data_IF_585316248369
#
_entry.id   IF_585316248369
#
_cell.length_a   1.000
_cell.length_b   1.000
_cell.length_c   1.000
_cell.angle_alpha   90.00
_cell.angle_beta   90.00
_cell.angle_gamma   90.00
#
_symmetry.space_group_name_H-M   'P 1'
#
loop_
_entity.id
_entity.type
_entity.pdbx_description
1 polymer ?
#
# COMPACT_ATOMS: atom_id res chain seq x y z
N UNK A 1 -3.96 10.53 27.49
CA UNK A 1 -3.45 10.83 25.51
C UNK A 1 -2.33 11.10 25.66
N UNK A 2 -1.57 10.46 24.44
CA UNK A 2 -0.44 10.86 24.13
C UNK A 2 -0.27 11.97 23.79
N UNK A 3 0.44 12.93 24.13
CA UNK A 3 0.22 14.70 23.47
C UNK A 3 1.44 14.50 22.45
N UNK A 4 0.94 14.21 21.26
CA UNK A 4 1.50 13.96 19.63
C UNK A 4 2.73 15.13 19.52
N UNK A 5 2.18 15.93 19.90
CA UNK A 5 2.98 17.16 20.14
C UNK A 5 4.38 17.25 20.62
N UNK A 6 4.18 16.24 21.66
CA UNK A 6 5.30 16.55 22.32
C UNK A 6 6.23 15.23 22.69
N UNK A 7 6.05 14.20 21.23
CA UNK A 7 7.47 13.30 20.96
C UNK A 7 8.34 13.80 20.44
N UNK A 8 9.57 13.35 20.96
CA UNK A 8 10.69 13.94 19.99
C UNK A 8 11.03 13.43 19.20
N UNK A 9 11.23 13.48 17.69
CA UNK A 9 11.81 12.65 16.93
C UNK A 9 13.68 12.61 17.29
N UNK A 10 14.36 11.47 17.68
CA UNK A 10 15.73 11.04 17.91
C UNK A 10 16.42 11.75 16.68
N UNK A 11 17.59 12.83 17.39
CA UNK A 11 18.02 13.00 15.92
C UNK A 11 19.51 12.60 14.98
N UNK A 12 19.25 10.90 15.85
CA UNK A 12 19.92 10.11 14.95
C UNK A 12 19.18 8.98 14.31
N UNK A 13 17.57 9.35 14.02
CA UNK A 13 17.12 8.86 13.43
C UNK A 13 16.66 9.21 11.74
N UNK A 14 17.09 7.66 11.25
CA UNK A 14 17.29 8.02 10.19
C UNK A 14 15.64 7.67 9.34
N UNK A 15 14.94 8.68 8.48
CA UNK A 15 13.64 9.12 8.14
C UNK A 15 13.51 7.44 7.47
N UNK A 16 12.43 6.75 7.21
CA UNK A 16 12.18 5.92 5.97
C UNK A 16 12.68 6.41 4.50
N UNK A 17 13.47 5.52 3.86
CA UNK A 17 13.86 5.95 2.39
C UNK A 17 12.48 6.18 1.70
N UNK A 18 12.18 7.05 0.91
CA UNK A 18 11.15 7.37 0.30
C UNK A 18 11.08 6.24 -0.44
N UNK A 19 12.14 5.64 -1.64
CA UNK A 19 12.30 4.08 -1.94
C UNK A 19 11.85 3.32 -1.37
N UNK A 20 11.66 3.23 -0.14
CA UNK A 20 11.19 1.93 0.57
C UNK A 20 10.08 1.98 1.23
N UNK A 21 9.38 3.38 1.63
CA UNK A 21 7.96 3.33 2.35
C UNK A 21 7.29 4.99 1.82
N UNK A 22 7.60 5.00 0.54
CA UNK A 22 6.93 6.38 0.13
C UNK A 22 5.98 5.96 -0.39
N UNK A 23 4.25 6.97 0.06
CA UNK A 23 3.40 7.08 -0.64
C UNK A 23 2.54 7.84 -1.35
N UNK A 24 2.43 7.74 -2.25
CA UNK A 24 2.12 9.02 -3.30
C UNK A 24 1.05 9.07 -3.97
N UNK A 25 0.13 8.28 -3.42
CA UNK A 25 -1.85 8.16 -3.76
C UNK A 25 -1.83 7.03 -4.29
N UNK A 26 -1.36 6.05 -4.97
CA UNK A 26 -1.32 5.16 -6.11
C UNK A 26 -0.83 3.85 -5.20
N UNK A 27 -1.61 2.71 -5.58
CA UNK A 27 -0.92 1.61 -5.16
C UNK A 27 -1.85 1.21 -3.80
N UNK A 28 -1.63 -0.14 -3.29
CA UNK A 28 -2.11 -0.88 -1.92
C UNK A 28 -2.18 0.16 -0.24
N UNK A 29 -2.56 1.01 0.21
CA UNK A 29 -2.44 1.75 1.26
C UNK A 29 -2.33 0.45 2.23
N UNK A 30 -2.51 -0.78 2.22
CA UNK A 30 -2.12 -1.83 3.09
C UNK A 30 -0.78 -1.88 3.37
N UNK A 31 -0.64 -2.00 1.89
CA UNK A 31 1.40 -2.47 1.61
C UNK A 31 2.31 -1.34 1.90
N UNK A 32 1.81 -0.32 1.82
CA UNK A 32 2.47 1.32 2.74
C UNK A 32 2.51 1.19 4.19
N UNK A 33 1.53 0.84 4.73
CA UNK A 33 1.18 0.60 6.35
C UNK A 33 2.31 -0.38 6.72
N UNK A 34 2.11 -1.65 6.18
CA UNK A 34 2.18 -2.88 6.78
C UNK A 34 4.26 -2.44 6.82
N UNK A 35 4.90 -1.81 5.43
CA UNK A 35 6.48 -1.46 5.28
C UNK A 35 6.75 -0.39 5.96
N UNK A 36 5.91 0.62 6.24
CA UNK A 36 5.87 1.84 7.23
C UNK A 36 6.22 1.00 8.97
N UNK A 37 4.78 0.57 9.39
CA UNK A 37 5.07 -0.33 10.25
C UNK A 37 6.31 -0.81 10.75
N UNK A 38 6.69 -2.36 9.69
CA UNK A 38 7.72 -2.91 10.19
C UNK A 38 9.16 -2.13 10.39
N UNK A 39 9.43 -0.79 9.53
CA UNK A 39 10.13 0.25 9.80
C UNK A 39 10.03 0.35 11.31
N UNK A 40 8.81 1.35 11.52
CA UNK A 40 9.11 1.93 12.81
C UNK A 40 8.95 1.25 14.09
N UNK A 41 8.48 0.05 13.98
CA UNK A 41 8.31 -1.05 15.14
C UNK A 41 10.06 -1.39 15.04
N UNK A 42 10.76 -1.72 14.06
CA UNK A 42 12.13 -2.28 13.86
C UNK A 42 12.78 -0.63 14.94
N UNK A 43 12.75 0.44 14.86
CA UNK A 43 13.35 1.23 15.32
C UNK A 43 12.22 1.54 17.13
N UNK A 44 11.84 0.94 17.40
CA UNK A 44 10.94 0.44 18.82
C UNK A 44 10.19 2.00 18.91
N UNK A 45 10.03 3.00 17.73
CA UNK A 45 8.90 3.90 17.64
C UNK A 45 7.50 3.95 18.51
N UNK A 46 7.00 5.04 19.60
CA UNK A 46 6.14 5.02 19.98
C UNK A 46 5.03 5.64 18.94
N UNK A 47 3.73 5.44 19.28
CA UNK A 47 2.34 5.94 18.54
C UNK A 47 2.40 7.22 18.34
N UNK A 48 2.79 7.72 19.24
CA UNK A 48 3.15 9.28 18.78
C UNK A 48 3.89 9.78 17.98
N UNK A 49 5.25 9.04 17.96
CA UNK A 49 6.30 9.19 17.21
C UNK A 49 5.50 8.92 15.79
N UNK A 50 5.55 7.33 15.45
CA UNK A 50 4.91 7.26 14.25
C UNK A 50 3.78 8.27 13.54
N UNK A 51 2.67 8.66 14.29
CA UNK A 51 1.98 9.96 13.91
C UNK A 51 2.79 11.24 13.24
N UNK A 52 4.22 11.65 13.88
CA UNK A 52 5.36 12.67 13.64
C UNK A 52 5.88 12.17 11.92
N UNK A 53 6.08 11.02 11.78
CA UNK A 53 6.75 10.59 10.95
C UNK A 53 6.11 9.93 9.38
N UNK A 54 5.06 9.82 9.79
CA UNK A 54 3.77 9.55 9.12
C UNK A 54 4.04 10.61 7.53
N UNK A 55 3.83 11.84 8.01
CA UNK A 55 3.78 12.44 6.78
C UNK A 55 4.93 13.02 5.85
N UNK A 56 6.20 12.62 6.09
CA UNK A 56 7.52 12.51 5.79
C UNK A 56 7.33 11.33 4.91
N UNK A 57 6.43 10.52 4.75
CA UNK A 57 6.56 9.23 3.81
C UNK A 57 5.78 9.19 2.83
N UNK A 58 4.80 10.71 2.58
CA UNK A 58 4.08 10.52 1.86
C UNK A 58 4.46 11.82 0.51
N UNK A 59 4.18 11.62 -0.95
CA UNK A 59 4.56 12.59 -1.75
C UNK A 59 2.73 12.73 -2.21
N UNK A 60 2.77 13.62 -3.62
CA UNK A 60 1.63 14.01 -3.92
C UNK A 60 0.41 13.93 -3.75
N UNK A 61 -0.42 13.12 -4.80
CA UNK A 61 -2.03 13.14 -4.28
C UNK A 61 -1.65 12.69 -2.27
N UNK A 62 -1.21 11.99 -1.89
CA UNK A 62 -1.13 11.50 -0.11
C UNK A 62 -0.56 12.88 0.37
N UNK A 63 0.14 13.42 -0.15
CA UNK A 63 0.95 14.96 0.59
C UNK A 63 -0.53 16.01 0.43
N UNK A 64 -1.00 15.95 -0.19
CA UNK A 64 -2.12 16.80 -0.83
C UNK A 64 -3.01 16.80 0.37
N UNK A 65 -3.60 15.48 0.71
CA UNK A 65 -4.90 14.90 0.99
C UNK A 65 -3.94 15.37 2.49
N UNK A 66 -3.60 14.58 2.91
CA UNK A 66 -2.67 14.66 4.40
C UNK A 66 -2.60 16.72 4.71
N UNK A 67 -2.11 17.01 4.14
CA UNK A 67 -2.39 18.43 4.30
C UNK A 67 -3.44 19.34 4.18
N UNK A 68 -4.96 18.69 3.68
CA UNK A 68 -6.13 19.14 3.98
C UNK A 68 -7.01 18.52 4.84
N UNK A 69 -6.00 17.87 5.62
CA UNK A 69 -6.89 17.44 7.04
C UNK A 69 -6.74 18.57 7.77
N UNK A 70 -8.13 18.99 8.35
CA UNK A 70 -8.03 19.52 9.66
C UNK A 70 -7.27 19.97 10.94
N UNK A 71 -6.78 20.47 11.31
CA UNK A 71 -5.27 21.12 12.52
C UNK A 71 -5.78 20.06 13.44
N UNK A 72 -5.52 19.15 14.60
CA UNK A 72 -5.50 18.75 15.14
C UNK A 72 -6.50 17.74 14.80
N UNK A 73 -6.98 16.93 13.86
CA UNK A 73 -7.95 16.53 13.56
C UNK A 73 -7.41 14.88 13.70
N UNK A 74 -6.14 15.01 13.80
CA UNK A 74 -5.30 12.89 13.73
C UNK A 74 -5.00 13.38 15.54
N UNK A 75 -5.97 12.45 16.11
CA UNK A 75 -5.66 12.66 17.51
C UNK A 75 -5.06 11.56 18.25
N UNK A 76 -4.81 10.40 17.43
CA UNK A 76 -4.24 9.14 17.96
C UNK A 76 -3.78 8.71 16.44
N UNK A 77 -2.47 7.59 16.92
CA UNK A 77 -1.83 6.59 15.33
C UNK A 77 -2.78 5.26 15.20
N UNK A 78 -4.04 5.24 15.41
CA UNK A 78 -5.18 4.41 15.15
C UNK A 78 -5.91 5.33 14.36
N UNK A 79 -6.58 6.21 14.48
CA UNK A 79 -6.99 7.65 13.73
C UNK A 79 -6.58 7.77 12.26
N UNK A 80 -5.17 8.38 12.67
CA UNK A 80 -4.16 8.39 11.28
C UNK A 80 -4.46 7.05 10.63
N UNK A 81 -4.12 5.62 10.95
CA UNK A 81 -4.54 4.99 10.16
C UNK A 81 -6.20 4.61 9.49
N UNK A 82 -6.92 4.90 10.30
CA UNK A 82 -8.00 4.71 9.95
C UNK A 82 -8.92 5.36 8.40
N UNK A 83 -8.25 7.09 9.03
CA UNK A 83 -8.59 8.55 8.05
C UNK A 83 -7.82 8.00 6.78
N UNK A 84 -6.26 7.35 6.59
CA UNK A 84 -5.75 7.33 5.31
C UNK A 84 -6.47 5.86 4.87
N UNK A 85 -6.53 4.85 5.29
CA UNK A 85 -7.29 3.80 4.64
C UNK A 85 -8.65 4.45 3.99
N UNK A 86 -9.03 5.05 4.65
CA UNK A 86 -10.62 5.69 3.87
C UNK A 86 -9.96 6.49 3.04
N UNK A 87 -9.25 7.22 3.10
CA UNK A 87 -8.89 8.09 1.86
C UNK A 87 -8.46 7.31 0.51
N UNK A 88 -7.50 6.40 0.58
CA UNK A 88 -7.07 5.36 -0.26
C UNK A 88 -7.49 3.95 -0.33
N UNK A 89 -9.23 4.06 -0.09
CA UNK A 89 -9.93 2.98 -0.84
C UNK A 89 -9.82 1.92 -1.85
N UNK A 90 -9.95 3.55 -2.52
CA UNK A 90 -10.12 3.21 -3.77
C UNK A 90 -8.74 2.50 -4.93
N UNK A 91 -7.72 2.91 -4.11
CA UNK A 91 -6.51 2.91 -4.70
C UNK A 91 -6.17 1.11 -4.01
N UNK A 92 -6.54 0.59 -3.16
CA UNK A 92 -6.68 -0.98 -2.60
C UNK A 92 -6.39 -1.80 -3.37
N UNK A 93 -5.57 -2.81 -3.67
CA UNK A 93 -5.51 -3.78 -4.28
C UNK A 93 -6.43 -5.20 -4.38
N UNK A 94 -7.24 -4.85 -5.35
CA UNK A 94 -8.39 -5.90 -4.98
C UNK A 94 -7.48 -7.37 -6.00
N UNK A 95 -7.97 -8.19 -5.00
CA UNK A 95 -7.04 -9.67 -5.25
C UNK A 95 -8.34 -10.07 -5.67
N UNK A 96 -7.97 -10.98 -7.17
CA UNK A 96 -8.85 -11.68 -8.10
C UNK A 96 -8.45 -12.89 -7.64
N UNK A 97 -9.98 -13.85 -7.66
CA UNK A 97 -10.02 -15.34 -7.68
C UNK A 97 -9.42 -16.24 -8.61
N UNK A 98 -8.76 -17.39 -8.37
CA UNK A 98 -7.79 -17.99 -9.46
C UNK A 98 -8.68 -18.32 -10.70
N UNK A 99 -10.34 -18.33 -10.24
CA UNK A 99 -10.99 -18.85 -11.66
C UNK A 99 -11.14 -17.35 -12.68
N UNK A 100 -10.58 -15.86 -12.22
CA UNK A 100 -10.33 -15.17 -13.31
C UNK A 100 -9.54 -15.62 -14.44
N UNK A 101 -8.50 -16.35 -13.94
CA UNK A 101 -7.48 -16.90 -14.80
C UNK A 101 -8.09 -17.93 -16.37
N UNK A 102 -8.61 -18.69 -15.69
CA UNK A 102 -9.95 -19.56 -16.72
C UNK A 102 -10.27 -18.92 -17.55
N UNK A 103 -10.77 -17.27 -17.46
CA UNK A 103 -11.54 -16.89 -18.21
C UNK A 103 -10.22 -15.77 -19.47
N UNK A 104 -9.52 -16.18 -19.11
CA UNK A 104 -8.28 -15.34 -19.66
C UNK A 104 -8.00 -16.71 -20.72
N UNK A 105 -8.70 -16.14 -22.08
CA UNK A 105 -8.42 -17.04 -23.01
C UNK A 105 -7.52 -16.01 -24.26
N UNK A 106 -6.40 -16.75 -25.20
CA UNK A 106 -5.97 -16.42 -26.43
C UNK A 106 -6.79 -16.06 -27.18
N UNK A 107 -7.19 -15.00 -27.64
CA UNK A 107 -8.06 -14.41 -29.00
C UNK A 107 -7.19 -14.87 -30.37
N UNK A 108 -8.38 -15.48 -31.32
CA UNK A 108 -7.64 -15.28 -32.98
C UNK A 108 -7.12 -14.40 -33.29
N UNK A 109 -7.68 -13.19 -33.08
CA UNK A 109 -6.81 -11.53 -33.78
C UNK A 109 -5.51 -10.75 -32.66
N UNK A 110 -5.45 -11.59 -31.48
CA UNK A 110 -4.80 -11.45 -30.52
C UNK A 110 -3.41 -11.86 -30.94
N UNK A 111 -2.37 -11.33 -30.84
CA UNK A 111 -0.28 -11.73 -30.72
C UNK A 111 -0.18 -12.50 -29.38
N UNK A 112 0.66 -13.91 -29.44
CA UNK A 112 0.59 -14.34 -28.29
C UNK A 112 1.71 -13.73 -27.18
N UNK A 113 2.10 -12.39 -27.80
CA UNK A 113 3.07 -11.24 -26.77
C UNK A 113 1.68 -10.46 -25.75
N UNK A 114 0.82 -10.25 -26.18
CA UNK A 114 -0.46 -9.35 -26.11
C UNK A 114 -1.52 -10.52 -24.89
N UNK A 115 -1.01 -11.71 -24.98
CA UNK A 115 -2.04 -12.47 -24.61
C UNK A 115 -1.39 -13.17 -23.04
N UNK A 116 -0.29 -12.84 -23.15
CA UNK A 116 0.59 -13.61 -22.35
C UNK A 116 0.77 -11.98 -21.25
N UNK A 117 0.96 -10.60 -21.88
CA UNK A 117 0.68 -9.85 -20.60
C UNK A 117 -0.35 -9.57 -20.05
N UNK A 118 -1.55 -9.91 -20.86
CA UNK A 118 -3.22 -10.09 -19.75
C UNK A 118 -2.95 -11.27 -18.45
N UNK A 119 -2.35 -12.20 -18.88
CA UNK A 119 -2.18 -13.63 -18.59
C UNK A 119 -1.78 -12.80 -17.19
N UNK A 120 -0.24 -12.80 -17.29
CA UNK A 120 0.83 -12.48 -16.38
C UNK A 120 -0.09 -11.52 -15.40
N UNK A 121 -0.60 -10.30 -15.92
CA UNK A 121 -1.33 -8.89 -15.27
C UNK A 121 -2.42 -9.74 -14.12
N UNK A 122 -3.31 -10.61 -15.29
CA UNK A 122 -4.77 -10.84 -14.46
C UNK A 122 -3.62 -12.02 -13.00
N UNK A 123 -2.58 -12.75 -13.03
CA UNK A 123 -2.15 -13.78 -12.52
C UNK A 123 -1.91 -13.00 -11.24
N UNK A 124 -1.05 -11.71 -11.47
CA UNK A 124 -0.36 -10.87 -10.47
C UNK A 124 -1.61 -10.47 -9.60
N UNK A 125 -2.47 -10.38 -10.09
CA UNK A 125 -3.84 -9.78 -9.26
C UNK A 125 -4.73 -11.03 -7.79
N UNK A 126 -3.88 -12.59 -8.24
CA UNK A 126 -4.32 -13.63 -7.51
C UNK A 126 -3.53 -13.42 -6.11
N UNK A 127 -4.91 -13.77 -5.07
CA UNK A 127 -4.08 -13.56 -3.92
C UNK A 127 -3.07 -15.14 -3.30
N UNK A 128 -4.03 -16.13 -3.85
CA UNK A 128 -3.56 -17.48 -3.68
C UNK A 128 -2.82 -18.37 -4.87
N UNK A 129 -2.17 -17.75 -5.48
CA UNK A 129 -1.79 -18.07 -7.09
C UNK A 129 -0.84 -19.54 -6.83
N UNK A 130 -1.51 -20.47 -7.52
CA UNK A 130 -1.22 -21.79 -7.70
C UNK A 130 -0.51 -22.00 -9.23
N UNK A 131 0.84 -22.32 -9.26
CA UNK A 131 1.51 -22.13 -10.39
C UNK A 131 0.84 -23.98 -11.16
N UNK A 132 0.13 -25.17 -10.73
CA UNK A 132 -0.04 -25.90 -11.34
C UNK A 132 -1.55 -25.61 -11.80
N UNK A 133 -2.35 -25.38 -11.02
CA UNK A 133 -3.48 -24.97 -11.52
C UNK A 133 -3.52 -23.97 -12.72
N UNK A 134 -2.84 -22.67 -12.30
CA UNK A 134 -2.50 -21.83 -13.68
C UNK A 134 -1.95 -22.76 -15.04
N UNK A 135 -1.30 -24.01 -14.61
CA UNK A 135 -0.40 -24.66 -15.83
C UNK A 135 -2.21 -25.26 -16.70
N UNK A 136 -2.70 -25.71 -15.50
CA UNK A 136 -4.08 -26.61 -16.03
C UNK A 136 -5.03 -25.46 -16.97
N UNK A 137 -4.88 -24.44 -16.58
CA UNK A 137 -5.95 -23.70 -17.35
C UNK A 137 -5.14 -23.30 -18.89
N UNK A 138 -3.85 -23.79 -19.44
CA UNK A 138 -3.76 -23.49 -20.73
C UNK A 138 -4.14 -24.82 -21.86
N UNK A 139 -4.06 -26.25 -20.60
CA UNK A 139 -4.34 -27.86 -21.24
C UNK A 139 -6.06 -27.57 -21.28
#
# INVERSE_FOLDING_TARGET
>A
MEEITSAQVPSNFKIPRKDMCGFGGTGDPDDHLDSYLDWMNMHGASNAFKCRVFPLTLFGDAQTWYGSLKRHSISSFNKLLKEFRSEFVASKRRWRHMVHLTFIKHLDIETIRDYMKRFIDTARQIQDFNGIEAVMAFI
#
